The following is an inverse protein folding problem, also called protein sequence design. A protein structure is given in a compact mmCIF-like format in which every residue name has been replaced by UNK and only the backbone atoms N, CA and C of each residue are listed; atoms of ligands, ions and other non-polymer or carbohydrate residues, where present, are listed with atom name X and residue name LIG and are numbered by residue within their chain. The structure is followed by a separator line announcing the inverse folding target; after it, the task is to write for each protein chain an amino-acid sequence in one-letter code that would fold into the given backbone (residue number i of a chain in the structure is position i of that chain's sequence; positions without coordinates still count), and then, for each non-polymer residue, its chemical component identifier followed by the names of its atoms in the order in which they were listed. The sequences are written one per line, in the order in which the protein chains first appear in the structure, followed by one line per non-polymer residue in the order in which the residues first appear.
data_IF_629127705617
#
_entry.id   IF_629127705617
#
_cell.length_a   1.000
_cell.length_b   1.000
_cell.length_c   1.000
_cell.angle_alpha   90.00
_cell.angle_beta   90.00
_cell.angle_gamma   90.00
#
_symmetry.space_group_name_H-M   'P 1'
#
loop_
_entity.id
_entity.type
_entity.pdbx_description
1 polymer ?
#
# COMPACT_ATOMS: atom_id res chain seq x y z
N UNK A 1 8.14 -15.11 1.19
CA UNK A 1 7.33 -14.79 1.80
C UNK A 1 7.91 -12.83 2.06
N UNK A 2 7.16 -12.10 1.89
CA UNK A 2 7.72 -10.65 1.84
C UNK A 2 7.07 -9.89 3.35
N UNK A 3 8.03 -9.29 4.01
CA UNK A 3 7.17 -8.50 5.47
C UNK A 3 7.43 -6.93 5.24
N UNK A 4 6.46 -6.02 5.18
CA UNK A 4 7.22 -4.57 5.13
C UNK A 4 6.16 -4.12 6.10
N UNK A 5 7.05 -3.13 6.65
CA UNK A 5 6.77 -2.05 7.44
C UNK A 5 6.74 -0.28 6.79
N UNK A 6 5.59 0.03 7.29
CA UNK A 6 5.61 1.63 6.87
C UNK A 6 5.01 2.87 8.03
N UNK A 7 5.64 3.31 8.47
CA UNK A 7 5.09 5.00 9.04
C UNK A 7 5.06 6.13 8.40
N UNK A 8 3.80 5.93 8.44
CA UNK A 8 3.22 7.70 7.65
C UNK A 8 3.24 8.44 8.81
N UNK A 9 3.71 9.98 8.68
CA UNK A 9 3.50 10.81 9.63
C UNK A 9 3.46 12.42 9.04
N UNK A 10 2.37 13.07 9.59
CA UNK A 10 2.17 14.28 8.57
C UNK A 10 2.19 15.00 10.27
N UNK A 11 2.51 16.21 9.78
CA UNK A 11 1.76 17.29 11.02
C UNK A 11 2.27 19.03 10.17
N UNK A 12 0.94 19.55 10.61
CA UNK A 12 0.10 20.31 9.47
C UNK A 12 -0.28 21.44 10.53
N UNK A 13 0.63 22.15 10.89
CA UNK A 13 0.52 23.13 11.83
C UNK A 13 -0.97 24.46 11.28
N UNK A 14 -1.11 25.31 11.91
CA UNK A 14 -2.31 26.46 11.66
C UNK A 14 -1.99 27.04 10.27
N UNK A 15 -2.80 26.79 9.59
CA UNK A 15 -3.19 27.16 8.45
C UNK A 15 -4.10 28.58 8.49
N UNK A 16 -3.75 29.79 8.29
CA UNK A 16 -4.78 31.05 8.03
C UNK A 16 -4.89 31.16 7.09
N UNK A 17 -5.75 30.85 5.66
CA UNK A 17 -5.75 31.70 4.92
C UNK A 17 -7.16 32.83 4.75
N UNK A 18 -6.44 33.81 4.76
CA UNK A 18 -7.32 34.94 4.52
C UNK A 18 -7.45 35.33 3.08
N UNK A 19 -8.39 35.12 2.22
CA UNK A 19 -8.93 35.66 0.76
C UNK A 19 -9.52 36.78 0.56
N UNK A 20 -9.84 37.74 1.92
CA UNK A 20 -10.45 38.81 1.40
C UNK A 20 -12.01 38.38 1.29
N UNK A 21 -13.17 39.35 1.64
CA UNK A 21 -14.09 39.00 1.38
C UNK A 21 -15.19 37.82 2.46
N UNK A 22 -15.23 37.76 3.20
CA UNK A 22 -15.86 36.84 4.26
C UNK A 22 -15.04 35.28 3.91
N UNK A 23 -14.59 34.91 3.09
CA UNK A 23 -13.78 33.75 3.33
C UNK A 23 -12.67 33.44 4.21
N UNK A 24 -12.49 33.07 5.50
CA UNK A 24 -11.52 32.81 6.69
C UNK A 24 -11.38 31.16 5.96
N UNK A 25 -10.21 30.55 5.83
CA UNK A 25 -10.29 28.93 6.17
C UNK A 25 -9.43 28.80 7.12
N UNK A 26 -8.94 28.41 8.38
CA UNK A 26 -9.02 27.78 9.83
C UNK A 26 -8.74 26.27 9.73
N UNK A 27 -7.56 26.19 9.02
CA UNK A 27 -6.97 24.74 9.41
C UNK A 27 -6.09 24.66 11.11
N UNK A 28 -6.37 24.39 11.89
CA UNK A 28 -6.00 24.36 13.34
C UNK A 28 -5.53 22.90 13.55
N UNK A 29 -4.12 22.97 13.85
CA UNK A 29 -3.77 21.66 14.32
C UNK A 29 -4.04 20.40 13.76
N UNK A 30 -3.47 19.81 12.50
CA UNK A 30 -3.63 18.60 12.04
C UNK A 30 -2.60 17.49 11.70
N UNK A 31 -2.31 16.53 13.36
CA UNK A 31 -1.46 15.38 12.87
C UNK A 31 -1.89 14.59 12.91
N UNK A 32 -1.43 13.23 12.15
CA UNK A 32 -0.75 12.06 11.65
C UNK A 32 -0.15 11.37 11.99
N UNK A 33 -0.55 9.96 12.44
CA UNK A 33 0.39 9.32 12.34
C UNK A 33 -0.35 7.88 11.93
N UNK A 34 0.31 7.04 11.33
CA UNK A 34 0.13 5.58 11.18
C UNK A 34 0.91 4.55 10.72
N UNK A 35 0.84 3.60 11.43
CA UNK A 35 2.02 2.19 11.18
C UNK A 35 0.87 1.29 10.77
N UNK A 36 1.85 0.73 9.49
CA UNK A 36 1.05 -0.20 8.78
C UNK A 36 1.95 -0.98 8.61
N UNK A 37 2.16 -2.57 9.16
CA UNK A 37 2.23 -3.46 8.89
C UNK A 37 1.97 -4.62 7.55
N UNK A 38 2.63 -5.11 6.76
CA UNK A 38 2.03 -6.07 5.60
C UNK A 38 3.13 -7.52 5.80
N UNK A 39 2.01 -7.99 5.62
CA UNK A 39 2.67 -9.90 4.78
C UNK A 39 2.54 -9.90 3.91
N UNK A 40 2.65 -10.68 2.87
CA UNK A 40 2.06 -11.09 1.72
C UNK A 40 3.50 -12.77 1.30
N UNK A 41 2.75 -13.51 0.93
CA UNK A 41 2.24 -14.49 0.37
C UNK A 41 2.24 -14.64 -1.24
N UNK A 42 3.73 -15.32 -1.91
CA UNK A 42 3.05 -15.46 -3.69
C UNK A 42 3.96 -16.51 -3.87
N UNK A 43 3.30 -16.77 -5.03
CA UNK A 43 3.55 -18.47 -6.11
C UNK A 43 4.27 -18.07 -7.03
N UNK A 44 5.27 -18.07 -7.58
CA UNK A 44 5.10 -17.81 -9.21
C UNK A 44 5.61 -19.52 -9.75
N UNK A 45 5.23 -19.09 -11.43
CA UNK A 45 5.07 -20.34 -12.28
C UNK A 45 6.24 -19.62 -12.97
N UNK A 46 6.65 -20.68 -13.65
CA UNK A 46 7.78 -19.77 -14.88
C UNK A 46 7.66 -21.00 -15.80
N UNK A 47 7.92 -20.61 -16.96
CA UNK A 47 7.61 -21.02 -18.54
C UNK A 47 8.81 -20.51 -19.06
N UNK A 48 9.51 -21.29 -19.74
CA UNK A 48 10.84 -21.09 -20.92
C UNK A 48 10.44 -20.39 -21.88
N UNK A 49 11.22 -19.58 -22.57
CA UNK A 49 11.09 -19.06 -23.52
C UNK A 49 11.07 -19.63 -24.83
N UNK A 50 10.73 -20.13 -25.35
CA UNK A 50 11.31 -21.61 -26.41
C UNK A 50 12.06 -22.65 -26.29
N UNK A 51 13.28 -22.34 -26.82
CA UNK A 51 14.55 -23.13 -26.92
C UNK A 51 15.32 -22.87 -25.86
N UNK A 52 15.06 -21.04 -25.18
CA UNK A 52 16.29 -20.90 -24.45
C UNK A 52 15.83 -21.13 -23.16
N UNK A 53 17.66 -21.63 -22.91
CA UNK A 53 17.87 -21.91 -21.49
C UNK A 53 18.20 -20.67 -20.29
N UNK A 54 18.10 -19.46 -21.33
CA UNK A 54 18.61 -18.57 -20.80
C UNK A 54 17.41 -17.21 -20.19
N UNK A 55 15.97 -17.46 -20.76
CA UNK A 55 14.94 -16.51 -21.01
C UNK A 55 14.05 -17.59 -20.34
N UNK A 56 13.17 -17.03 -19.40
CA UNK A 56 11.86 -17.19 -19.42
C UNK A 56 10.62 -16.41 -18.67
N UNK A 57 9.61 -16.92 -18.96
CA UNK A 57 8.44 -15.90 -18.13
C UNK A 57 7.91 -16.39 -17.29
N UNK A 58 7.79 -15.40 -16.71
CA UNK A 58 6.82 -16.02 -15.03
C UNK A 58 5.76 -15.67 -14.64
N UNK A 59 4.53 -15.70 -14.12
CA UNK A 59 3.38 -15.43 -13.22
C UNK A 59 3.63 -15.48 -12.09
N UNK A 60 3.41 -14.45 -11.38
CA UNK A 60 3.39 -14.39 -9.61
C UNK A 60 2.30 -13.90 -9.47
N UNK A 61 1.68 -14.78 -8.83
CA UNK A 61 0.15 -14.64 -7.87
C UNK A 61 0.64 -14.11 -6.72
N UNK A 62 0.32 -12.78 -6.16
CA UNK A 62 0.05 -12.58 -5.00
C UNK A 62 -1.12 -12.42 -3.71
N UNK A 63 -0.83 -12.91 -2.06
CA UNK A 63 -2.04 -12.24 -1.36
C UNK A 63 -0.65 -11.71 -0.48
N UNK A 64 -1.54 -10.78 -0.25
CA UNK A 64 -0.97 -9.82 0.80
C UNK A 64 -2.26 -9.18 1.92
N UNK A 65 -1.43 -9.49 3.03
CA UNK A 65 -2.51 -8.80 4.22
C UNK A 65 -1.58 -8.03 4.77
N UNK A 66 -2.49 -6.66 5.24
CA UNK A 66 -2.16 -5.38 5.94
C UNK A 66 -2.77 -4.98 7.03
N UNK A 67 -2.42 -4.53 7.88
CA UNK A 67 -2.74 -3.82 9.23
C UNK A 67 -2.48 -3.33 9.59
N UNK A 68 -2.70 -1.91 9.97
CA UNK A 68 -2.71 -0.67 10.06
C UNK A 68 -3.40 0.41 11.25
N UNK A 69 -2.34 0.96 12.03
CA UNK A 69 -3.48 1.85 13.09
C UNK A 69 -2.84 3.34 12.98
N UNK A 70 -4.13 4.24 13.17
CA UNK A 70 -3.70 5.35 13.14
C UNK A 70 -4.20 6.01 14.26
N UNK A 71 -3.69 7.23 14.23
CA UNK A 71 -3.83 8.19 14.78
C UNK A 71 -3.94 9.76 14.24
N UNK A 72 -4.93 10.19 14.27
CA UNK A 72 -5.47 11.63 13.93
C UNK A 72 -5.71 12.51 15.36
N UNK A 73 -5.13 14.05 15.13
CA UNK A 73 -5.67 14.70 15.99
C UNK A 73 -5.48 15.94 15.69
N UNK A 74 -6.71 16.54 15.66
CA UNK A 74 -7.42 17.68 14.43
C UNK A 74 -7.99 18.67 16.15
N UNK A 75 -7.51 20.14 16.08
CA UNK A 75 -8.04 21.31 16.63
C UNK A 75 -7.01 21.57 17.74
N UNK A 76 -7.26 22.80 18.09
CA UNK A 76 -6.19 23.23 19.29
C UNK A 76 -6.63 23.27 20.60
N UNK A 77 -6.12 22.81 21.37
CA UNK A 77 -6.57 23.06 22.96
C UNK A 77 -7.53 22.20 23.66
N UNK A 78 -8.64 23.53 24.02
CA UNK A 78 -9.62 22.58 25.06
C UNK A 78 -10.95 21.57 23.56
N UNK A 79 -10.63 21.95 22.01
CA UNK A 79 -11.44 21.39 21.48
C UNK A 79 -11.16 20.40 20.39
N UNK A 80 -10.13 19.74 20.56
CA UNK A 80 -8.86 19.14 19.81
C UNK A 80 -9.94 17.29 19.85
N UNK A 81 -9.85 17.11 18.85
CA UNK A 81 -10.50 15.66 18.49
C UNK A 81 -9.43 14.69 18.07
N UNK A 82 -9.32 13.78 19.07
CA UNK A 82 -8.40 12.36 18.84
C UNK A 82 -9.72 11.44 17.93
N UNK A 83 -8.71 11.10 16.86
CA UNK A 83 -9.26 9.86 15.78
C UNK A 83 -8.87 8.70 15.82
N UNK A 84 -9.00 7.33 16.48
CA UNK A 84 -8.48 6.55 16.27
C UNK A 84 -8.75 5.50 15.29
N UNK A 85 -7.62 4.70 14.49
CA UNK A 85 -7.98 4.36 13.33
C UNK A 85 -7.46 2.85 12.71
N UNK A 86 -8.15 1.80 13.46
CA UNK A 86 -7.51 0.43 12.83
C UNK A 86 -8.04 0.10 11.42
N UNK A 87 -6.95 0.17 10.07
CA UNK A 87 -7.56 -0.80 9.18
C UNK A 87 -6.63 -1.81 9.25
N UNK A 88 -7.51 -2.85 8.35
CA UNK A 88 -7.36 -4.15 7.57
C UNK A 88 -7.31 -4.37 6.71
N UNK A 89 -6.43 -4.73 5.61
CA UNK A 89 -6.65 -4.60 4.40
C UNK A 89 -6.08 -5.84 3.73
N UNK A 90 -6.87 -6.75 2.59
CA UNK A 90 -6.76 -7.70 1.66
C UNK A 90 -6.53 -7.42 0.26
N UNK A 91 -5.09 -7.77 -0.17
CA UNK A 91 -4.82 -7.80 -1.43
C UNK A 91 -4.43 -9.18 -2.27
N UNK A 92 -5.24 -9.45 -3.17
CA UNK A 92 -4.93 -10.14 -4.49
C UNK A 92 -4.02 -9.85 -5.56
N UNK A 93 -2.96 -10.06 -6.08
CA UNK A 93 -2.58 -9.30 -7.60
C UNK A 93 -1.67 -10.43 -8.29
N UNK A 94 -1.68 -10.24 -9.87
CA UNK A 94 -1.04 -10.78 -10.35
C UNK A 94 0.07 -9.86 -10.97
N UNK A 95 1.25 -10.62 -11.23
CA UNK A 95 2.60 -9.71 -11.70
C UNK A 95 3.04 -10.58 -12.53
N UNK A 96 2.53 -10.72 -14.45
CA UNK A 96 3.74 -11.10 -14.97
C UNK A 96 4.81 -10.71 -15.00
N UNK A 97 5.82 -11.56 -15.39
CA UNK A 97 7.10 -10.78 -15.89
C UNK A 97 8.04 -12.04 -16.60
N UNK A 98 9.02 -11.16 -17.11
CA UNK A 98 10.47 -11.53 -17.57
C UNK A 98 11.58 -12.15 -16.95
N UNK A 99 12.03 -13.52 -16.64
CA UNK A 99 13.29 -13.80 -16.15
C UNK A 99 14.46 -13.68 -17.01
N UNK A 100 15.76 -13.55 -17.01
CA UNK A 100 17.04 -13.77 -17.55
C UNK A 100 18.04 -14.20 -16.47
N UNK A 101 18.17 -15.35 -16.60
CA UNK A 101 19.31 -16.34 -15.67
C UNK A 101 20.74 -15.74 -16.44
N UNK A 102 21.44 -15.05 -15.55
CA UNK A 102 23.07 -14.81 -15.97
C UNK A 102 24.00 -16.19 -15.45
N UNK A 103 23.37 -16.81 -14.62
CA UNK A 103 24.10 -17.54 -14.09
C UNK A 103 23.21 -19.24 -13.32
N UNK A 104 23.38 -20.32 -13.35
CA UNK A 104 22.69 -21.63 -12.84
C UNK A 104 21.49 -21.07 -11.36
N UNK A 105 22.25 -20.08 -10.72
CA UNK A 105 21.68 -19.63 -9.76
C UNK A 105 21.07 -18.01 -9.65
N UNK A 106 21.39 -17.22 -10.21
CA UNK A 106 21.15 -15.94 -10.65
C UNK A 106 20.37 -15.64 -11.81
N UNK A 107 19.33 -14.71 -11.81
CA UNK A 107 18.62 -14.56 -12.56
C UNK A 107 18.39 -12.76 -12.14
N UNK A 108 18.44 -11.96 -13.48
CA UNK A 108 17.62 -10.40 -12.95
C UNK A 108 15.86 -10.68 -13.95
N UNK A 109 14.63 -10.21 -13.01
CA UNK A 109 13.37 -10.47 -13.55
C UNK A 109 13.27 -9.21 -13.65
N UNK A 110 12.50 -8.91 -14.56
CA UNK A 110 11.70 -7.76 -14.67
C UNK A 110 10.32 -7.90 -14.86
N UNK A 111 9.21 -7.46 -13.46
CA UNK A 111 7.75 -7.75 -13.17
C UNK A 111 7.38 -6.21 -13.43
N UNK A 112 5.55 -6.23 -13.83
CA UNK A 112 4.57 -5.22 -14.11
C UNK A 112 3.70 -6.08 -13.59
N UNK A 113 2.55 -5.13 -12.24
CA UNK A 113 1.89 -5.27 -11.80
C UNK A 113 0.38 -4.94 -12.63
N UNK A 114 -0.36 -5.96 -12.72
CA UNK A 114 -1.20 -6.17 -13.46
C UNK A 114 -2.47 -6.04 -13.50
N UNK A 115 -2.96 -7.14 -12.48
CA UNK A 115 -4.17 -6.71 -11.53
C UNK A 115 -4.12 -6.91 -10.11
N UNK A 116 -5.27 -6.17 -9.69
CA UNK A 116 -5.63 -6.71 -8.33
C UNK A 116 -6.89 -6.59 -7.45
N UNK A 117 -7.30 -7.42 -6.70
CA UNK A 117 -8.37 -7.36 -5.70
C UNK A 117 -7.88 -6.58 -4.76
N UNK A 118 -8.73 -5.25 -3.97
CA UNK A 118 -8.10 -4.61 -2.91
C UNK A 118 -9.50 -4.59 -2.29
N UNK A 119 -9.27 -5.41 -0.80
CA UNK A 119 -10.26 -5.27 0.39
C UNK A 119 -9.97 -4.21 1.66
N UNK A 120 -10.49 -3.18 1.76
CA UNK A 120 -10.13 -2.90 2.74
C UNK A 120 -11.41 -2.18 3.83
N UNK A 121 -10.95 -2.67 5.31
CA UNK A 121 -11.97 -2.34 6.15
C UNK A 121 -11.20 -1.48 7.39
N UNK A 122 -11.80 -0.04 7.72
CA UNK A 122 -11.41 0.71 8.35
C UNK A 122 -12.86 0.84 9.71
N UNK A 123 -12.12 0.71 10.88
CA UNK A 123 -12.77 0.74 12.22
C UNK A 123 -11.93 2.39 12.86
N UNK A 124 -12.94 2.98 12.59
CA UNK A 124 -12.65 4.53 13.46
C UNK A 124 -13.85 4.91 14.93
N UNK A 125 -12.76 5.21 15.55
CA UNK A 125 -13.04 5.82 16.79
C UNK A 125 -13.20 6.94 17.70
N UNK A 126 -13.93 7.92 17.54
CA UNK A 126 -13.56 9.45 17.49
C UNK A 126 -13.79 9.77 19.30
N UNK A 127 -13.23 10.07 19.38
CA UNK A 127 -12.80 10.93 20.93
C UNK A 127 -13.40 9.60 22.68
N UNK A 128 -13.27 8.54 21.83
CA UNK A 128 -13.25 7.28 23.02
C UNK A 128 -14.79 7.25 22.70
N UNK A 129 -16.06 7.49 22.12
CA UNK A 129 -17.13 7.73 22.42
C UNK A 129 -18.09 7.14 20.96
N UNK A 130 -17.43 7.85 19.66
CA UNK A 130 -17.96 7.49 18.33
C UNK A 130 -17.76 6.58 17.64
N UNK A 131 -18.47 5.64 17.52
CA UNK A 131 -17.89 3.81 16.75
C UNK A 131 -18.05 4.17 14.96
N UNK A 132 -16.92 4.63 14.61
CA UNK A 132 -17.83 4.57 12.78
C UNK A 132 -16.75 3.04 12.24
N UNK A 133 -17.52 2.40 11.26
CA UNK A 133 -17.12 1.80 10.45
C UNK A 133 -17.40 2.00 9.13
N UNK A 134 -16.16 1.50 8.09
CA UNK A 134 -16.27 1.61 6.56
C UNK A 134 -15.76 0.66 5.91
N UNK A 135 -15.93 0.10 4.49
CA UNK A 135 -15.89 -0.94 4.45
C UNK A 135 -15.70 -0.24 2.52
N UNK A 136 -14.67 -0.62 2.36
CA UNK A 136 -14.37 -0.14 0.68
C UNK A 136 -13.95 -2.13 -0.07
N UNK A 137 -14.26 -1.91 -1.15
CA UNK A 137 -14.23 -3.31 -1.59
C UNK A 137 -13.81 -2.36 -3.37
N UNK A 138 -12.18 -2.71 -3.98
CA UNK A 138 -12.22 -2.44 -5.34
C UNK A 138 -11.48 -3.39 -5.98
N UNK A 139 -12.08 -3.79 -7.47
CA UNK A 139 -11.69 -4.37 -8.18
C UNK A 139 -10.74 -3.64 -9.33
N UNK A 140 -9.56 -3.36 -9.40
CA UNK A 140 -9.10 -2.80 -10.56
C UNK A 140 -7.95 -3.48 -11.59
N UNK A 141 -8.46 -3.38 -12.59
CA UNK A 141 -7.86 -4.13 -13.57
C UNK A 141 -7.01 -2.88 -14.50
N UNK A 142 -5.38 -2.58 -13.54
CA UNK A 142 -4.71 -1.65 -13.89
C UNK A 142 -3.48 -1.68 -14.18
N UNK A 143 -3.18 -1.91 -15.75
CA UNK A 143 -1.55 -1.94 -16.19
C UNK A 143 -0.76 -0.76 -16.34
N UNK A 144 0.03 -1.04 -14.98
CA UNK A 144 0.59 0.34 -14.58
C UNK A 144 1.86 -0.04 -15.28
N UNK A 145 2.40 0.54 -16.58
CA UNK A 145 3.34 0.31 -17.41
C UNK A 145 4.67 0.93 -16.44
N UNK A 146 4.68 1.71 -15.85
CA UNK A 146 5.55 2.54 -14.91
C UNK A 146 6.13 2.04 -13.93
N UNK A 147 4.99 1.15 -13.18
CA UNK A 147 5.27 0.14 -12.28
C UNK A 147 5.97 -1.00 -12.93
N UNK A 148 7.10 -0.84 -13.50
CA UNK A 148 8.09 -1.73 -13.91
C UNK A 148 9.08 -2.00 -12.49
N UNK A 149 9.11 -3.51 -11.89
CA UNK A 149 9.91 -3.86 -10.83
C UNK A 149 10.81 -4.64 -11.27
N UNK A 150 12.42 -4.33 -11.11
CA UNK A 150 13.57 -5.09 -11.53
C UNK A 150 14.08 -5.46 -10.38
N UNK A 151 14.60 -6.91 -10.68
CA UNK A 151 15.18 -7.23 -9.41
C UNK A 151 16.10 -8.54 -9.88
N UNK A 152 16.73 -9.02 -9.00
CA UNK A 152 17.88 -10.14 -9.04
C UNK A 152 17.30 -11.21 -7.70
N UNK A 153 17.37 -12.32 -8.64
CA UNK A 153 17.15 -13.35 -7.96
C UNK A 153 18.17 -14.94 -7.56
N UNK A 154 18.29 -14.89 -6.95
CA UNK A 154 19.01 -16.46 -6.45
C UNK A 154 18.27 -17.47 -5.99
N UNK A 155 18.82 -18.58 -6.42
CA UNK A 155 17.95 -19.94 -6.78
C UNK A 155 19.18 -20.52 -6.23
N UNK A 156 18.46 -21.60 -4.71
CA UNK A 156 18.92 -22.78 -4.13
C UNK A 156 18.73 -23.85 -4.61
#
# INVERSE_FOLDING_TARGET
VRLNYNRTYADVGNINLDLGDDLTFDISDYKYLEHEYTAAGFLRTYMGLGNSKVFGFFNELRLTYGYGQGKTLSGSDEKATGTYQTSHRLQIGAAPGLTAFVTNNMAVEVSINVVGLDFKWIEQTTNQVEHGSYRQSSADFKINIFSINIGICTYF
#
